data_IF_294248217029
#
_entry.id   IF_294248217029
#
_cell.length_a   1.000
_cell.length_b   1.000
_cell.length_c   1.000
_cell.angle_alpha   90.00
_cell.angle_beta   90.00
_cell.angle_gamma   90.00
#
_symmetry.space_group_name_H-M   'P 1'
#
loop_
_entity.id
_entity.type
_entity.pdbx_description
1 polymer ?
#
# COMPACT_ATOMS: atom_id res chain seq x y z
N UNK A 1 13.64 15.01 8.08
CA UNK A 1 12.64 15.89 6.86
C UNK A 1 11.62 14.90 6.46
N UNK A 2 10.45 15.55 6.41
CA UNK A 2 8.96 14.81 6.28
C UNK A 2 8.76 15.23 5.08
N UNK A 3 8.13 13.85 3.80
CA UNK A 3 7.08 14.59 2.97
C UNK A 3 5.88 14.33 3.42
N UNK A 4 5.03 15.19 2.84
CA UNK A 4 3.45 15.32 2.74
C UNK A 4 3.20 14.78 1.05
N UNK A 5 2.53 13.34 0.85
CA UNK A 5 2.45 12.94 -0.46
C UNK A 5 1.17 13.57 -1.10
N UNK A 6 1.15 15.03 -0.87
CA UNK A 6 -0.46 15.51 -0.95
C UNK A 6 -0.15 15.76 -2.90
N UNK A 7 -0.02 15.32 -3.68
CA UNK A 7 0.70 15.63 -5.12
C UNK A 7 -0.22 16.13 -6.02
N UNK A 8 -1.18 15.09 -5.54
CA UNK A 8 -2.70 15.14 -5.99
C UNK A 8 -3.92 15.88 -5.25
N UNK A 9 -3.29 16.59 -4.77
CA UNK A 9 -3.89 17.11 -3.02
C UNK A 9 -4.35 16.40 -2.02
N UNK A 10 -5.35 16.90 -0.90
CA UNK A 10 -5.44 15.79 0.40
C UNK A 10 -6.75 16.22 0.06
N UNK A 11 -7.30 14.84 1.40
CA UNK A 11 -8.33 14.85 1.36
C UNK A 11 -8.72 15.78 3.29
N UNK A 12 -7.92 16.44 3.18
CA UNK A 12 -8.01 17.35 5.09
C UNK A 12 -8.62 18.43 4.33
N UNK A 13 -9.42 18.77 5.54
CA UNK A 13 -9.37 20.25 5.21
C UNK A 13 -8.50 21.67 4.85
N UNK A 14 -7.67 21.53 5.36
CA UNK A 14 -6.73 22.02 5.18
C UNK A 14 -6.11 21.90 3.42
N UNK A 15 -5.79 22.88 2.61
CA UNK A 15 -4.92 22.84 1.21
C UNK A 15 -3.95 22.11 1.75
N UNK A 16 -3.99 20.68 1.66
CA UNK A 16 -1.71 20.21 1.26
C UNK A 16 -1.24 19.70 0.14
N UNK A 17 -0.33 19.93 -0.43
CA UNK A 17 0.30 20.03 -1.16
C UNK A 17 1.37 19.39 -0.47
N UNK A 18 2.06 18.64 -2.28
CA UNK A 18 3.30 17.46 -2.12
C UNK A 18 4.78 18.73 -1.40
N UNK A 19 5.11 18.50 -0.04
CA UNK A 19 6.10 19.00 0.77
C UNK A 19 6.87 18.49 1.68
N UNK A 20 8.14 18.67 1.11
CA UNK A 20 9.17 18.50 1.68
C UNK A 20 9.31 19.51 3.20
N UNK A 21 9.25 19.05 4.50
CA UNK A 21 9.04 19.79 5.72
C UNK A 21 10.78 19.79 6.42
N UNK A 22 11.17 20.43 6.98
CA UNK A 22 12.21 20.63 7.16
C UNK A 22 13.59 20.61 6.34
N UNK A 23 13.27 20.59 5.03
CA UNK A 23 14.60 20.41 4.34
C UNK A 23 15.93 21.68 4.80
N UNK A 24 17.14 21.12 4.61
CA UNK A 24 18.31 21.92 4.80
C UNK A 24 19.28 21.71 4.01
N UNK A 25 20.41 22.80 3.37
CA UNK A 25 21.42 22.85 2.65
C UNK A 25 22.05 21.42 3.13
N UNK A 26 22.46 20.38 3.87
CA UNK A 26 23.24 19.72 4.32
C UNK A 26 22.25 18.15 3.86
N UNK A 27 21.10 18.41 3.40
CA UNK A 27 20.40 17.24 2.86
C UNK A 27 20.54 16.49 1.68
N UNK A 28 21.03 15.23 1.49
CA UNK A 28 21.10 14.77 0.32
C UNK A 28 19.92 14.35 -0.50
N UNK A 29 20.16 13.80 -1.77
CA UNK A 29 19.08 13.32 -2.73
C UNK A 29 18.21 11.91 -2.10
N UNK A 30 19.35 11.23 -0.93
CA UNK A 30 19.55 10.16 -0.06
C UNK A 30 18.01 10.41 0.93
N UNK A 31 18.70 11.52 1.61
CA UNK A 31 17.74 11.97 2.43
C UNK A 31 16.17 12.55 2.12
N UNK A 32 16.09 12.79 0.60
CA UNK A 32 14.87 13.10 -0.06
C UNK A 32 13.90 12.08 -0.42
N UNK A 33 14.76 11.02 -1.28
CA UNK A 33 14.43 9.70 -0.97
C UNK A 33 13.55 8.86 0.34
N UNK A 34 14.85 9.03 0.83
CA UNK A 34 13.60 7.86 2.01
C UNK A 34 12.80 9.09 3.07
N UNK A 35 12.56 10.47 3.16
CA UNK A 35 11.86 11.08 3.35
C UNK A 35 10.18 11.18 2.71
N UNK A 36 10.97 10.53 1.17
CA UNK A 36 9.27 10.60 0.27
C UNK A 36 8.86 9.14 0.82
N UNK A 37 9.14 7.90 0.64
CA UNK A 37 9.80 6.84 0.96
C UNK A 37 8.58 6.77 2.46
N UNK A 38 9.22 7.30 3.65
CA UNK A 38 8.78 7.24 4.80
C UNK A 38 7.40 8.10 4.91
N UNK A 39 7.09 9.01 3.86
CA UNK A 39 5.83 10.06 3.64
C UNK A 39 4.58 9.45 3.61
N UNK A 40 5.16 8.38 2.70
CA UNK A 40 4.22 7.27 2.04
C UNK A 40 3.41 6.21 3.12
N UNK A 41 4.50 5.89 3.70
CA UNK A 41 4.27 4.45 4.38
C UNK A 41 3.38 4.93 5.54
N UNK A 42 4.04 6.31 6.23
CA UNK A 42 2.85 7.14 7.27
C UNK A 42 1.68 7.29 7.17
N UNK A 43 1.43 7.78 5.67
CA UNK A 43 0.15 8.42 4.86
C UNK A 43 -0.65 7.09 5.24
N UNK A 44 -0.11 5.70 5.12
CA UNK A 44 -0.57 4.58 4.88
C UNK A 44 -1.03 4.22 6.24
N UNK A 45 0.08 4.30 7.14
CA UNK A 45 -0.49 3.98 8.39
C UNK A 45 -1.50 4.70 9.12
N UNK A 46 -1.97 6.30 8.88
CA UNK A 46 -2.93 6.76 9.07
C UNK A 46 -4.33 6.53 8.48
N UNK A 47 -4.31 6.11 7.26
CA UNK A 47 -5.45 5.45 6.48
C UNK A 47 -5.65 3.86 7.44
N UNK A 48 -4.89 3.10 7.90
CA UNK A 48 -4.96 1.93 8.23
C UNK A 48 -5.10 1.77 9.68
N UNK A 49 -4.91 2.65 10.52
CA UNK A 49 -5.12 3.23 12.09
C UNK A 49 -6.59 3.48 12.11
N UNK A 50 -7.37 4.37 11.17
CA UNK A 50 -8.72 4.60 11.10
C UNK A 50 -9.28 3.76 10.20
N UNK A 51 -9.23 2.77 9.82
CA UNK A 51 -9.73 1.61 9.63
C UNK A 51 -9.73 0.69 10.61
N UNK A 52 -9.06 0.32 11.64
CA UNK A 52 -8.98 -0.27 12.20
C UNK A 52 -9.60 -0.23 13.85
N UNK A 53 -9.61 1.61 13.52
CA UNK A 53 -10.65 2.22 14.66
C UNK A 53 -12.06 2.05 14.73
N UNK A 54 -12.66 1.70 13.35
CA UNK A 54 -14.03 1.32 12.97
C UNK A 54 -14.64 0.10 12.77
N UNK A 55 -13.56 -0.91 12.56
CA UNK A 55 -13.68 -2.28 11.90
C UNK A 55 -12.97 -2.99 12.61
N UNK A 56 -13.55 -4.39 13.44
CA UNK A 56 -12.59 -5.27 13.96
C UNK A 56 -11.85 -6.33 12.83
N UNK A 57 -10.55 -6.03 12.13
CA UNK A 57 -9.37 -6.81 11.56
C UNK A 57 -9.33 -7.34 12.40
N UNK A 58 -9.33 -8.87 11.74
CA UNK A 58 -8.56 -10.20 12.81
C UNK A 58 -7.14 -10.57 11.89
N UNK A 59 -7.31 -10.02 10.73
CA UNK A 59 -5.95 -10.43 10.02
C UNK A 59 -4.94 -10.00 10.34
N UNK A 60 -4.04 -10.79 10.46
CA UNK A 60 -2.67 -11.00 11.21
C UNK A 60 -1.36 -10.28 10.21
N UNK A 61 -1.37 -10.34 9.16
CA UNK A 61 -0.76 -9.37 7.87
C UNK A 61 -1.29 -8.49 6.93
N UNK A 62 -0.21 -7.50 6.80
CA UNK A 62 -1.23 -6.97 5.29
C UNK A 62 -0.06 -7.72 4.51
N UNK A 63 -1.04 -7.56 3.42
CA UNK A 63 -0.58 -7.67 1.92
C UNK A 63 -0.41 -6.40 1.33
N UNK A 64 0.85 -6.29 0.92
CA UNK A 64 1.53 -5.81 0.00
C UNK A 64 1.68 -5.94 -1.54
N UNK A 65 1.07 -5.07 -2.56
CA UNK A 65 1.23 -5.35 -3.90
C UNK A 65 1.89 -4.49 -4.99
N UNK A 66 1.76 -3.99 -6.06
CA UNK A 66 2.21 -2.76 -6.79
C UNK A 66 3.53 -2.70 -6.80
N UNK A 67 4.03 -1.64 -7.23
CA UNK A 67 5.38 -0.98 -7.49
C UNK A 67 6.15 -1.06 -5.87
N UNK A 68 5.40 -0.57 -5.00
CA UNK A 68 5.87 -0.74 -3.89
C UNK A 68 6.27 -1.89 -3.46
N UNK A 69 5.87 -2.85 -3.75
CA UNK A 69 6.41 -4.30 -3.16
C UNK A 69 7.18 -4.80 -3.80
N UNK A 70 8.05 -4.51 -5.09
CA UNK A 70 9.42 -4.87 -5.37
C UNK A 70 10.47 -4.30 -4.59
N UNK A 71 10.27 -3.21 -3.78
CA UNK A 71 11.05 -3.03 -2.50
C UNK A 71 11.33 -3.84 -1.68
N UNK A 72 12.30 -4.63 -1.27
CA UNK A 72 12.38 -5.04 0.39
C UNK A 72 12.49 -3.70 1.41
N UNK A 73 13.07 -2.67 1.06
CA UNK A 73 13.48 -1.66 1.98
C UNK A 73 12.00 -1.27 2.24
N UNK A 74 11.54 -0.99 1.29
CA UNK A 74 9.90 -0.46 1.63
C UNK A 74 9.29 -1.01 2.19
N UNK A 75 9.11 -2.63 1.91
CA UNK A 75 8.41 -3.36 1.85
C UNK A 75 8.35 -3.43 3.77
N UNK A 76 10.05 -3.15 4.32
CA UNK A 76 10.16 -3.53 5.47
C UNK A 76 9.59 -2.47 6.64
N UNK A 77 9.62 -0.54 6.03
CA UNK A 77 9.36 0.58 6.74
C UNK A 77 7.98 0.15 6.93
N UNK A 78 6.87 -0.56 5.69
CA UNK A 78 5.52 -0.92 5.81
C UNK A 78 5.27 -1.64 6.98
N UNK A 79 6.34 -2.98 6.94
CA UNK A 79 5.82 -3.62 8.41
C UNK A 79 6.31 -3.11 9.65
N UNK A 80 7.28 -1.98 9.77
CA UNK A 80 7.71 -1.52 10.68
C UNK A 80 6.65 -0.52 10.86
N UNK A 81 6.37 0.30 10.40
CA UNK A 81 5.45 1.23 10.60
C UNK A 81 3.88 0.57 10.87
N UNK A 82 3.39 -0.32 10.11
CA UNK A 82 2.06 -1.01 10.63
C UNK A 82 1.99 -1.89 11.85
N UNK A 83 3.84 -2.46 12.34
CA UNK A 83 3.46 -3.14 13.55
C UNK A 83 2.92 -4.38 13.35
N UNK A 84 2.90 -4.70 11.71
CA UNK A 84 2.38 -6.06 11.60
C UNK A 84 3.23 -6.98 10.24
N UNK A 85 3.52 -7.93 10.25
CA UNK A 85 4.16 -8.90 9.12
C UNK A 85 3.38 -8.34 7.72
N UNK A 86 4.47 -8.13 6.76
CA UNK A 86 4.03 -7.71 5.75
C UNK A 86 4.17 -8.77 4.57
N UNK A 87 3.15 -9.17 3.96
CA UNK A 87 3.33 -10.57 2.93
C UNK A 87 3.43 -9.84 1.84
N UNK A 88 4.36 -9.83 0.68
CA UNK A 88 4.21 -9.49 -0.97
C UNK A 88 4.25 -10.41 -1.69
N UNK A 89 2.68 -10.53 -2.40
CA UNK A 89 2.24 -11.76 -3.54
C UNK A 89 2.92 -11.56 -4.57
N UNK A 90 3.28 -12.75 -5.10
CA UNK A 90 3.96 -12.77 -6.42
C UNK A 90 2.76 -11.85 -7.25
N UNK A 91 1.75 -11.93 -7.33
CA UNK A 91 0.71 -12.07 -8.23
C UNK A 91 0.96 -9.99 -8.64
N UNK A 92 1.44 -9.97 -10.32
CA UNK A 92 2.17 -9.19 -10.55
C UNK A 92 0.64 -7.59 -10.70
N UNK A 93 -0.07 -8.34 -11.13
CA UNK A 93 -1.56 -7.32 -11.59
C UNK A 93 -3.04 -7.88 -10.73
N UNK A 94 -2.86 -7.94 -9.64
CA UNK A 94 -3.94 -8.29 -8.73
C UNK A 94 -5.38 -7.83 -8.68
N UNK A 95 -5.16 -6.34 -9.17
CA UNK A 95 -6.52 -6.23 -10.02
C UNK A 95 -7.65 -6.57 -11.10
N UNK A 96 -5.63 -6.75 -12.04
CA UNK A 96 -6.95 -7.23 -13.26
C UNK A 96 -7.25 -8.98 -12.61
N UNK A 97 -5.80 -9.73 -11.74
CA UNK A 97 -6.63 -10.89 -11.93
C UNK A 97 -7.69 -10.55 -10.90
N UNK A 98 -8.28 -10.01 -10.01
CA UNK A 98 -9.57 -10.02 -9.41
C UNK A 98 -10.70 -9.63 -9.85
N UNK A 99 -10.53 -8.90 -11.17
CA UNK A 99 -11.77 -8.16 -12.05
C UNK A 99 -12.26 -9.50 -13.37
N UNK A 100 -10.98 -10.13 -13.98
CA UNK A 100 -11.28 -11.67 -14.18
C UNK A 100 -11.88 -12.89 -13.37
N UNK A 101 -11.42 -12.94 -12.16
CA UNK A 101 -12.32 -13.99 -11.24
C UNK A 101 -13.75 -13.49 -11.04
N UNK A 102 -14.06 -12.16 -10.87
CA UNK A 102 -15.43 -12.44 -10.69
C UNK A 102 -16.06 -11.87 -12.11
N UNK A 103 -15.69 -12.10 -13.07
CA UNK A 103 -16.19 -12.08 -14.45
C UNK A 103 -16.49 -13.34 -14.55
N UNK A 104 -15.75 -14.13 -14.67
CA UNK A 104 -15.63 -16.04 -14.88
C UNK A 104 -16.69 -16.39 -13.85
N UNK A 105 -16.52 -16.02 -12.63
CA UNK A 105 -18.17 -16.48 -11.83
C UNK A 105 -19.17 -15.83 -11.80
N UNK A 106 -19.34 -14.37 -12.76
CA UNK A 106 -20.36 -14.36 -13.07
C UNK A 106 -21.31 -15.36 -14.46
N UNK A 107 -20.43 -15.52 -15.44
CA UNK A 107 -20.57 -16.11 -16.81
C UNK A 107 -20.93 -17.61 -16.14
N UNK A 108 -20.25 -18.47 -15.34
CA UNK A 108 -20.67 -19.79 -13.97
C UNK A 108 -19.45 -20.52 -14.97
N UNK A 109 -17.95 -19.99 -15.54
CA UNK A 109 -16.96 -20.95 -15.72
C UNK A 109 -16.31 -21.45 -14.44
N UNK A 110 -16.65 -20.51 -13.24
CA UNK A 110 -16.08 -20.38 -11.66
C UNK A 110 -16.93 -20.71 -11.13
N UNK A 111 -17.16 -21.31 -9.93
CA UNK A 111 -18.16 -21.68 -8.95
C UNK A 111 -18.90 -20.22 -8.04
N UNK A 112 -16.87 -19.96 -7.47
CA UNK A 112 -16.81 -18.94 -6.75
C UNK A 112 -15.28 -17.96 -7.11
N UNK A 113 -15.45 -17.10 -6.38
CA UNK A 113 -13.76 -16.29 -6.74
C UNK A 113 -12.64 -16.91 -5.73
N UNK A 114 -13.06 -17.66 -4.92
CA UNK A 114 -12.02 -18.52 -4.51
C UNK A 114 -11.64 -20.32 -4.67
N UNK A 115 -12.76 -20.62 -6.47
CA UNK A 115 -12.91 -21.67 -6.77
C UNK A 115 -10.87 -22.34 -7.04
N UNK A 116 -10.96 -23.37 -6.75
CA UNK A 116 -9.50 -23.84 -7.09
C UNK A 116 -8.83 -23.74 -8.51
N UNK A 117 -9.70 -23.35 -8.99
CA UNK A 117 -9.10 -23.00 -10.79
C UNK A 117 -9.09 -21.57 -10.88
N UNK A 118 -9.01 -20.80 -10.01
CA UNK A 118 -8.87 -19.43 -9.59
C UNK A 118 -7.40 -19.21 -9.45
N UNK A 119 -6.74 -19.62 -10.09
CA UNK A 119 -5.38 -19.59 -9.90
C UNK A 119 -4.78 -18.04 -9.88
N UNK A 120 -3.95 -18.14 -8.80
CA UNK A 120 -2.69 -16.76 -8.92
C UNK A 120 -1.87 -17.50 -10.21
N UNK A 121 -1.43 -17.39 -11.09
CA UNK A 121 -0.17 -17.64 -11.93
C UNK A 121 0.91 -17.86 -10.61
N UNK A 122 1.53 -19.41 -11.00
CA UNK A 122 3.28 -19.67 -10.69
C UNK A 122 4.35 -18.28 -10.74
#
# INVERSE_FOLDING_TARGET
MLFHPFVYGSPHPQPTSGTFLGLRGWHSRGHLLRALMEGVVLNHRWHVDALCSKLRITGAAARLTGGAAHSEVWSQMFADALRRPVVVTDVQESAALGAALLAATAVGLLDDVTDPRAGAPA
#
